data_IF_053957405512
#
_entry.id   IF_053957405512
#
_cell.length_a   1.000
_cell.length_b   1.000
_cell.length_c   1.000
_cell.angle_alpha   90.00
_cell.angle_beta   90.00
_cell.angle_gamma   90.00
#
_symmetry.space_group_name_H-M   'P 1'
#
loop_
_entity.id
_entity.type
_entity.pdbx_description
1 polymer ?
#
# COMPACT_ATOMS: atom_id res chain seq x y z
N UNK A 1 -27.39 -37.68 -25.50
CA UNK A 1 -27.37 -35.83 -25.65
C UNK A 1 -26.82 -35.02 -24.66
N UNK A 2 -25.81 -34.31 -24.65
CA UNK A 2 -24.75 -33.70 -23.63
C UNK A 2 -25.40 -32.51 -23.33
N UNK A 3 -26.41 -32.40 -22.14
CA UNK A 3 -26.62 -31.14 -21.28
C UNK A 3 -25.18 -30.21 -20.33
N UNK A 4 -24.80 -29.42 -21.08
CA UNK A 4 -23.74 -28.74 -20.43
C UNK A 4 -24.35 -27.79 -19.64
N UNK A 5 -24.35 -27.72 -18.15
CA UNK A 5 -24.19 -26.86 -17.42
C UNK A 5 -22.88 -26.91 -16.46
N UNK A 6 -21.92 -25.58 -17.31
CA UNK A 6 -21.04 -25.10 -16.66
C UNK A 6 -21.26 -24.49 -15.51
N UNK A 7 -21.07 -24.98 -14.38
CA UNK A 7 -20.70 -24.67 -12.81
C UNK A 7 -19.84 -23.32 -12.87
N UNK A 8 -20.30 -22.43 -12.14
CA UNK A 8 -19.48 -21.12 -11.99
C UNK A 8 -18.69 -21.32 -10.61
N UNK A 9 -18.10 -22.12 -10.54
CA UNK A 9 -16.60 -22.77 -9.51
C UNK A 9 -15.83 -21.90 -9.73
N UNK A 10 -15.82 -20.03 -10.20
CA UNK A 10 -14.85 -19.55 -9.82
C UNK A 10 -14.66 -18.76 -8.66
N UNK A 11 -13.50 -19.07 -7.49
CA UNK A 11 -13.81 -18.13 -6.21
C UNK A 11 -14.55 -17.37 -6.31
N UNK A 12 -15.70 -17.24 -4.93
CA UNK A 12 -16.21 -15.77 -4.52
C UNK A 12 -15.51 -14.95 -4.14
N UNK A 13 -15.01 -13.77 -5.26
CA UNK A 13 -14.33 -13.00 -4.48
C UNK A 13 -14.81 -12.24 -3.26
N UNK A 14 -16.50 -12.61 -2.93
CA UNK A 14 -16.88 -11.71 -2.21
C UNK A 14 -16.46 -11.72 -0.61
N UNK A 15 -15.82 -12.98 -0.40
CA UNK A 15 -14.89 -12.96 0.89
C UNK A 15 -13.75 -12.55 1.32
N UNK A 16 -12.89 -11.59 0.27
CA UNK A 16 -12.21 -10.08 0.77
C UNK A 16 -12.72 -8.86 0.64
N UNK A 17 -13.90 -8.50 1.87
CA UNK A 17 -13.70 -7.55 1.78
C UNK A 17 -13.58 -7.30 3.31
N UNK A 18 -12.43 -7.51 3.18
CA UNK A 18 -11.11 -7.27 4.08
C UNK A 18 -11.19 -5.47 4.62
N UNK A 19 -11.90 -4.77 5.63
CA UNK A 19 -12.36 -3.49 5.54
C UNK A 19 -10.54 -2.95 6.25
N UNK A 20 -9.67 -2.90 5.66
CA UNK A 20 -8.56 -3.13 5.46
C UNK A 20 -8.35 -1.46 4.86
N UNK A 21 -7.88 -0.30 5.87
CA UNK A 21 -7.78 0.87 5.61
C UNK A 21 -6.11 1.10 4.89
N UNK A 22 -5.67 1.47 3.58
CA UNK A 22 -4.32 1.65 3.28
C UNK A 22 -3.96 2.74 3.45
N UNK A 23 -3.36 3.19 4.23
CA UNK A 23 -3.02 5.29 4.30
C UNK A 23 -1.48 4.95 3.65
N UNK A 24 -1.15 5.49 2.29
CA UNK A 24 0.13 5.94 1.98
C UNK A 24 0.50 7.55 1.91
N UNK A 25 1.84 7.78 2.69
CA UNK A 25 1.88 9.14 3.07
C UNK A 25 3.06 9.49 2.35
N UNK A 26 3.63 10.54 1.98
CA UNK A 26 5.18 11.17 1.53
C UNK A 26 5.07 11.81 2.99
N UNK A 27 6.73 11.75 3.30
CA UNK A 27 7.15 12.44 4.13
C UNK A 27 8.58 13.27 3.54
N UNK A 28 8.66 14.57 3.56
CA UNK A 28 10.24 15.26 3.88
C UNK A 28 10.67 15.30 5.24
N UNK A 29 11.81 15.11 5.37
CA UNK A 29 12.54 15.13 6.50
C UNK A 29 13.78 15.78 6.18
N UNK A 30 14.50 17.40 6.54
CA UNK A 30 14.90 17.76 6.46
C UNK A 30 16.02 17.74 8.03
N UNK A 31 17.39 17.39 7.96
CA UNK A 31 18.18 16.71 9.10
C UNK A 31 18.81 18.05 9.72
N UNK A 32 19.13 17.75 11.13
CA UNK A 32 19.66 19.30 11.85
C UNK A 32 20.73 19.90 10.76
N UNK A 33 21.64 18.98 10.02
CA UNK A 33 22.59 19.89 8.39
C UNK A 33 22.02 20.41 7.65
N UNK A 34 20.74 20.17 7.56
CA UNK A 34 20.34 20.74 6.76
C UNK A 34 19.69 19.36 4.71
N UNK A 35 20.52 18.34 5.32
CA UNK A 35 19.79 17.04 4.38
C UNK A 35 18.50 16.95 4.35
N UNK A 36 18.46 16.39 2.98
CA UNK A 36 16.85 16.23 2.88
C UNK A 36 16.64 15.19 2.40
N UNK A 37 15.65 14.43 2.68
CA UNK A 37 15.17 13.03 2.48
C UNK A 37 13.98 12.75 2.54
N UNK A 38 13.51 11.67 1.55
CA UNK A 38 12.04 11.82 1.57
C UNK A 38 11.64 9.86 1.24
N UNK A 39 10.37 9.79 2.07
CA UNK A 39 10.08 8.53 2.36
C UNK A 39 8.53 8.46 1.92
N UNK A 40 8.48 7.38 1.43
CA UNK A 40 6.25 6.78 1.81
C UNK A 40 6.10 6.25 3.10
N UNK A 41 5.40 6.24 3.96
CA UNK A 41 5.29 5.88 5.08
C UNK A 41 3.67 4.91 4.66
N UNK A 42 3.71 3.61 4.32
CA UNK A 42 2.67 2.86 4.38
C UNK A 42 2.13 2.70 5.97
N UNK A 43 0.49 2.35 6.08
CA UNK A 43 -0.22 2.10 7.19
C UNK A 43 -0.95 1.29 6.62
N UNK A 44 -1.09 -0.08 7.07
CA UNK A 44 -2.31 -0.98 6.96
C UNK A 44 -3.25 -0.85 8.61
N UNK A 45 -4.30 -0.88 8.46
CA UNK A 45 -4.53 -0.73 9.48
C UNK A 45 -6.44 -1.31 9.65
N UNK A 46 -6.37 -2.71 9.68
CA UNK A 46 -7.82 -3.54 10.04
C UNK A 46 -8.25 -4.07 11.55
N UNK A 47 -9.75 -4.42 11.45
CA UNK A 47 -9.75 -4.78 12.74
C UNK A 47 -9.47 -6.17 12.35
N UNK A 48 -9.57 -7.51 13.32
CA UNK A 48 -8.83 -8.60 13.68
C UNK A 48 -10.01 -9.28 13.07
N UNK A 49 -11.10 -8.85 13.41
CA UNK A 49 -12.27 -9.72 13.45
C UNK A 49 -13.15 -10.24 11.91
N UNK A 50 -12.51 -8.76 11.14
CA UNK A 50 -13.23 -8.91 9.78
C UNK A 50 -11.37 -8.77 8.72
N UNK A 51 -10.27 -9.02 9.02
CA UNK A 51 -9.08 -8.66 8.50
C UNK A 51 -8.31 -9.94 9.31
N UNK A 52 -7.10 -9.38 8.64
CA UNK A 52 -5.80 -9.86 8.93
C UNK A 52 -4.56 -9.57 8.73
N UNK A 53 -3.41 -10.03 9.46
CA UNK A 53 -1.76 -9.38 9.22
C UNK A 53 -1.66 -9.66 7.91
N UNK A 54 -1.48 -9.09 6.64
CA UNK A 54 -1.04 -9.48 5.51
C UNK A 54 1.00 -10.05 5.47
N UNK A 55 1.30 -9.03 6.58
CA UNK A 55 2.41 -9.50 6.71
C UNK A 55 3.70 -8.79 5.50
N UNK A 56 3.43 -7.42 5.65
CA UNK A 56 4.58 -6.62 4.61
C UNK A 56 6.05 -7.12 4.73
N UNK A 57 6.35 -7.60 3.55
CA UNK A 57 7.82 -8.32 3.45
C UNK A 57 8.59 -7.06 3.28
N UNK A 58 9.84 -7.51 3.53
CA UNK A 58 11.05 -6.75 3.04
C UNK A 58 11.41 -7.30 1.50
N UNK A 59 11.85 -6.06 1.35
CA UNK A 59 12.30 -6.46 -0.47
C UNK A 59 11.11 -5.67 -1.17
N UNK A 60 10.89 -6.10 -2.46
CA UNK A 60 10.11 -5.19 -3.57
C UNK A 60 8.65 -5.30 -2.86
N UNK A 61 8.09 -4.97 -2.05
CA UNK A 61 7.18 -5.07 -1.42
C UNK A 61 5.71 -4.46 -1.82
N UNK A 62 6.02 -2.97 -2.44
CA UNK A 62 5.89 -1.51 -2.76
C UNK A 62 5.84 -1.45 -4.12
N UNK A 63 4.48 -1.86 -5.44
CA UNK A 63 4.68 -1.48 -6.30
C UNK A 63 3.35 -0.84 -6.89
N UNK A 64 3.60 0.43 -7.63
CA UNK A 64 2.67 1.49 -8.38
C UNK A 64 2.84 0.74 -9.62
N UNK A 65 1.65 1.77 -10.29
CA UNK A 65 1.31 1.65 -11.81
C UNK A 65 1.12 3.22 -12.19
N UNK A 66 1.65 3.43 -12.46
CA UNK A 66 1.60 4.95 -12.89
C UNK A 66 1.40 5.70 -14.13
N UNK A 67 0.53 6.03 -14.83
CA UNK A 67 0.11 6.17 -15.87
C UNK A 67 0.62 5.21 -17.06
N UNK A 68 0.45 3.60 -16.00
CA UNK A 68 0.39 2.43 -17.34
C UNK A 68 2.00 1.93 -16.75
N UNK A 69 2.86 2.65 -16.13
CA UNK A 69 3.76 2.33 -16.16
C UNK A 69 4.27 1.72 -14.70
N UNK A 70 4.88 0.49 -14.56
CA UNK A 70 5.15 0.08 -13.26
C UNK A 70 6.19 0.68 -12.84
N UNK A 71 6.12 0.80 -11.69
CA UNK A 71 7.43 1.03 -10.62
C UNK A 71 7.58 -0.23 -9.49
N UNK A 72 8.50 -0.65 -8.86
CA UNK A 72 8.66 -1.31 -7.45
C UNK A 72 9.28 -0.49 -6.78
N UNK A 73 9.23 -0.41 -5.19
CA UNK A 73 9.78 0.01 -4.27
C UNK A 73 10.09 -0.52 -3.23
N UNK A 74 11.60 -0.59 -2.80
CA UNK A 74 12.13 -1.93 -1.74
C UNK A 74 11.97 -1.05 -0.55
N UNK A 75 11.93 -2.07 0.47
CA UNK A 75 11.68 -1.33 1.83
C UNK A 75 11.64 -2.42 2.56
N UNK A 76 12.24 -2.32 4.05
CA UNK A 76 12.43 -3.30 5.37
C UNK A 76 11.02 -4.09 5.41
N UNK A 77 9.71 -4.10 4.92
CA UNK A 77 8.86 -4.56 5.86
C UNK A 77 8.07 -3.98 6.94
N UNK A 78 7.46 -5.02 7.10
CA UNK A 78 6.65 -4.42 8.82
C UNK A 78 7.12 -5.28 9.58
N UNK A 79 8.18 -6.29 9.49
CA UNK A 79 8.44 -7.16 10.69
C UNK A 79 8.91 -6.69 11.83
N UNK A 80 9.37 -4.88 11.99
CA UNK A 80 9.97 -3.97 13.23
C UNK A 80 8.60 -3.23 13.93
N UNK A 81 7.38 -2.86 13.08
CA UNK A 81 6.79 -2.01 12.85
C UNK A 81 5.28 -2.56 13.18
N UNK A 82 4.82 -3.41 13.34
CA UNK A 82 3.80 -4.09 13.77
C UNK A 82 2.46 -3.86 15.21
N UNK A 83 1.91 -3.53 15.37
CA UNK A 83 1.01 -3.58 16.79
C UNK A 83 -0.23 -4.20 16.79
N UNK A 84 -1.04 -4.63 17.81
CA UNK A 84 -2.12 -5.34 18.17
C UNK A 84 -2.44 -4.23 18.88
N UNK A 85 -3.77 -3.64 19.38
CA UNK A 85 -4.30 -2.62 19.85
C UNK A 85 -5.25 -3.18 20.91
N UNK A 86 -5.48 -3.17 21.96
CA UNK A 86 -6.42 -4.06 22.85
C UNK A 86 -7.96 -4.22 22.28
N UNK A 87 -8.45 -2.77 21.12
CA UNK A 87 -9.61 -2.58 20.56
C UNK A 87 -10.12 -4.36 19.69
N UNK A 88 -8.96 -5.01 19.19
CA UNK A 88 -8.62 -6.03 17.84
C UNK A 88 -8.27 -4.99 16.81
N UNK A 89 -7.20 -3.97 16.83
CA UNK A 89 -7.26 -3.25 15.84
C UNK A 89 -5.59 -3.90 15.50
N UNK A 90 -5.58 -4.32 14.11
CA UNK A 90 -3.83 -4.38 13.91
C UNK A 90 -3.46 -3.09 13.02
N UNK A 91 -1.89 -2.96 13.13
CA UNK A 91 -1.64 -2.05 12.16
C UNK A 91 0.00 -2.65 11.71
N UNK A 92 -0.16 -2.22 10.43
CA UNK A 92 1.12 -2.65 9.72
C UNK A 92 1.83 -1.64 9.39
N UNK A 93 2.96 -1.25 9.77
CA UNK A 93 3.69 -0.05 9.10
C UNK A 93 4.70 -0.37 7.96
N UNK A 94 5.10 0.21 7.59
CA UNK A 94 6.41 -0.40 6.47
C UNK A 94 6.73 1.44 5.50
N UNK A 95 8.32 1.28 5.70
CA UNK A 95 8.96 3.03 5.21
C UNK A 95 9.78 2.49 3.95
N UNK A 96 9.55 3.61 3.12
CA UNK A 96 10.01 3.08 1.65
C UNK A 96 10.65 4.56 0.92
N UNK A 97 12.38 4.51 1.21
CA UNK A 97 13.09 5.71 0.82
C UNK A 97 12.78 5.96 -0.79
N UNK A 98 12.55 7.33 -1.05
CA UNK A 98 11.87 7.71 -2.28
C UNK A 98 12.93 8.41 -3.23
N UNK A 99 13.04 9.16 -3.55
CA UNK A 99 13.72 10.51 -4.53
C UNK A 99 12.79 11.14 -4.39
N UNK A 100 13.13 12.96 -4.77
CA UNK A 100 12.00 13.69 -4.85
C UNK A 100 11.63 13.72 -6.14
N UNK A 101 11.83 13.09 -7.66
CA UNK A 101 11.65 13.00 -8.56
C UNK A 101 10.35 11.99 -8.67
N UNK A 102 10.20 11.15 -7.60
CA UNK A 102 9.07 9.96 -7.84
C UNK A 102 7.71 10.54 -6.76
N UNK A 103 8.45 11.28 -5.88
CA UNK A 103 7.18 11.65 -5.26
C UNK A 103 6.51 13.03 -6.46
N UNK A 104 7.09 13.35 -7.25
CA UNK A 104 6.75 14.71 -8.06
C UNK A 104 5.86 13.75 -9.42
N UNK A 105 6.45 12.72 -9.56
CA UNK A 105 6.01 11.91 -10.60
C UNK A 105 4.81 11.41 -10.41
N UNK A 106 4.51 10.60 -8.56
CA UNK A 106 3.18 10.37 -8.30
C UNK A 106 1.94 11.60 -8.18
N UNK A 107 2.59 13.30 -7.64
CA UNK A 107 1.71 13.80 -7.66
C UNK A 107 0.97 14.67 -8.82
N UNK A 108 1.96 14.15 -9.87
CA UNK A 108 1.21 15.02 -11.51
C UNK A 108 0.90 13.92 -12.39
N UNK A 109 0.69 12.81 -11.83
CA UNK A 109 0.17 11.41 -12.55
C UNK A 109 -1.72 11.59 -13.19
N UNK A 110 -1.91 11.05 -14.19
CA UNK A 110 -3.27 10.85 -13.99
C UNK A 110 -3.86 9.85 -13.75
N UNK A 111 -3.24 8.74 -13.45
CA UNK A 111 -3.49 7.34 -12.65
C UNK A 111 -2.86 6.98 -11.90
N UNK A 112 -2.85 6.35 -10.38
CA UNK A 112 -1.92 5.77 -9.76
C UNK A 112 -3.02 4.72 -8.98
N UNK A 113 -2.30 3.14 -9.30
CA UNK A 113 -2.78 1.70 -8.86
C UNK A 113 -1.64 1.85 -8.13
N UNK A 114 -1.92 1.34 -6.55
CA UNK A 114 -1.05 0.43 -5.80
C UNK A 114 -1.12 -1.00 -5.20
N UNK A 115 -0.42 -1.52 -5.34
CA UNK A 115 -0.25 -3.15 -4.96
C UNK A 115 1.00 -2.94 -3.54
N UNK A 116 0.46 -3.17 -2.63
CA UNK A 116 1.57 -3.93 -1.30
C UNK A 116 1.47 -5.36 -1.06
N UNK A 117 2.30 -5.33 -0.81
CA UNK A 117 2.63 -7.50 -0.88
C UNK A 117 3.14 -7.60 0.45
N UNK A 118 2.72 -8.52 0.65
CA UNK A 118 2.96 -9.19 2.48
C UNK A 118 2.88 -10.78 1.90
N UNK A 119 3.58 -11.36 2.82
CA UNK A 119 3.46 -12.73 3.30
C UNK A 119 2.57 -13.73 3.03
N UNK A 120 1.44 -13.05 3.43
CA UNK A 120 -0.16 -13.55 3.59
C UNK A 120 -0.93 -13.10 2.57
N UNK A 121 -0.42 -12.36 1.60
CA UNK A 121 -1.89 -11.89 0.66
C UNK A 121 -1.32 -10.62 0.11
N UNK A 122 -2.05 -9.69 -0.33
CA UNK A 122 -1.61 -8.21 -0.83
C UNK A 122 -2.94 -7.37 -1.27
N UNK A 123 -2.33 -5.78 -1.20
CA UNK A 123 -3.85 -5.22 -1.02
C UNK A 123 -3.44 -3.92 -2.05
N UNK A 124 -4.56 -4.23 -3.03
CA UNK A 124 -4.77 -3.39 -4.25
C UNK A 124 -5.70 -1.59 -3.91
N UNK A 125 -5.10 -0.68 -4.33
CA UNK A 125 -5.71 0.34 -4.20
C UNK A 125 -5.67 0.97 -5.40
N UNK A 126 -6.62 2.47 -5.23
CA UNK A 126 -6.21 3.54 -6.69
C UNK A 126 -5.93 4.82 -5.66
N UNK A 127 -5.16 5.46 -5.99
CA UNK A 127 -5.50 7.01 -5.75
C UNK A 127 -6.82 7.60 -6.06
N UNK A 128 -7.04 8.32 -4.85
CA UNK A 128 -8.58 9.39 -5.28
C UNK A 128 -7.53 10.70 -5.49
N UNK A 129 -8.19 11.65 -5.41
CA UNK A 129 -7.98 12.66 -5.71
C UNK A 129 -7.40 13.87 -3.84
N UNK A 130 -7.38 12.96 -3.01
CA UNK A 130 -7.14 13.05 -1.51
C UNK A 130 -5.37 12.72 -1.58
N UNK A 131 -4.67 11.80 -2.07
CA UNK A 131 -3.73 11.44 -1.92
C UNK A 131 -3.22 12.44 -2.79
N UNK A 132 -3.42 12.25 -4.00
CA UNK A 132 -2.43 13.09 -5.50
C UNK A 132 -2.37 14.90 -4.37
N UNK A 133 -2.99 15.16 -3.71
CA UNK A 133 -3.12 16.55 -2.39
C UNK A 133 -2.38 16.08 -1.76
N UNK A 134 -2.09 15.32 -0.94
CA UNK A 134 -1.35 14.79 -0.08
C UNK A 134 0.20 14.98 -0.83
N UNK A 135 0.74 14.32 -1.72
CA UNK A 135 1.88 13.99 -2.20
C UNK A 135 1.87 15.63 -2.83
N UNK A 136 1.16 16.56 -3.12
CA UNK A 136 1.75 17.90 -4.01
C UNK A 136 2.42 18.89 -2.30
N UNK A 137 1.79 18.31 -1.61
CA UNK A 137 2.71 19.52 -0.35
C UNK A 137 3.54 18.87 -0.19
N UNK A 138 3.93 18.06 -0.62
CA UNK A 138 5.83 17.52 0.04
C UNK A 138 6.96 17.39 -0.84
N UNK A 139 5.79 18.37 -2.09
CA UNK A 139 7.08 18.69 -3.60
C UNK A 139 7.58 20.08 -3.71
#
# INVERSE_FOLDING_TARGET
MLNNSLGKDGPDLSIYSSSSVLDLNAQKLVSKEGHVSYSLIIECVSQLENGSWIFITSGESLAFLIDGKRVGLTGNGSGNDRDLFHSGTIMERAEYPVSREMIRTISNAKEVKVRLIGSKGFIERYFVQANFNNFKKVC
#
